data_IF_044620739177
#
_entry.id   IF_044620739177
#
_cell.length_a   1.000
_cell.length_b   1.000
_cell.length_c   1.000
_cell.angle_alpha   90.00
_cell.angle_beta   90.00
_cell.angle_gamma   90.00
#
_symmetry.space_group_name_H-M   'P 1'
#
loop_
_entity.id
_entity.type
_entity.pdbx_description
1 polymer ?
#
# COMPACT_ATOMS: atom_id res chain seq x y z
N UNK A 1 29.26 62.55 -41.55
CA UNK A 1 28.10 62.83 -40.45
C UNK A 1 26.65 61.78 -40.09
N UNK A 2 26.97 61.05 -39.52
CA UNK A 2 26.48 60.20 -39.25
C UNK A 2 25.06 60.63 -38.41
N UNK A 3 23.59 60.45 -38.78
CA UNK A 3 22.70 60.71 -38.21
C UNK A 3 21.57 59.82 -37.59
N UNK A 4 22.20 59.22 -36.57
CA UNK A 4 21.37 58.31 -35.86
C UNK A 4 20.25 58.73 -35.54
N UNK A 5 18.99 57.92 -36.54
CA UNK A 5 17.51 58.33 -35.91
C UNK A 5 17.21 57.63 -34.69
N UNK A 6 16.85 58.71 -33.86
CA UNK A 6 15.82 58.63 -32.72
C UNK A 6 14.80 57.55 -32.84
N UNK A 7 14.90 56.39 -32.30
CA UNK A 7 13.30 55.45 -32.03
C UNK A 7 12.42 56.11 -31.10
N UNK A 8 11.76 56.80 -31.83
CA UNK A 8 10.20 57.59 -31.37
C UNK A 8 9.73 56.29 -30.55
N UNK A 9 9.20 55.91 -29.34
CA UNK A 9 8.67 55.11 -28.72
C UNK A 9 6.99 55.46 -28.66
N UNK A 10 6.88 54.49 -29.55
CA UNK A 10 5.10 54.37 -30.31
C UNK A 10 4.30 54.61 -28.22
N UNK A 11 3.16 55.41 -28.15
CA UNK A 11 2.50 55.41 -26.83
C UNK A 11 1.82 54.51 -26.46
N UNK A 12 2.36 52.90 -26.02
CA UNK A 12 1.27 51.71 -25.79
C UNK A 12 0.13 52.33 -25.06
N UNK A 13 -1.12 52.48 -25.93
CA UNK A 13 -2.54 53.04 -25.45
C UNK A 13 -2.89 52.48 -23.77
N UNK A 14 -3.53 52.96 -23.08
CA UNK A 14 -4.02 52.74 -21.44
C UNK A 14 -4.58 51.14 -21.76
N UNK A 15 -5.86 51.37 -23.29
CA UNK A 15 -6.66 50.20 -22.85
C UNK A 15 -5.98 48.82 -24.06
N UNK A 16 -5.38 48.85 -24.32
CA UNK A 16 -4.05 47.77 -25.17
C UNK A 16 -3.60 46.99 -23.87
N UNK A 17 -3.09 48.25 -22.73
CA UNK A 17 -2.63 47.32 -21.21
C UNK A 17 -3.70 46.31 -20.49
N UNK A 18 -4.56 47.26 -20.20
CA UNK A 18 -6.00 46.62 -19.74
C UNK A 18 -6.26 45.23 -20.49
N UNK A 19 -6.35 45.25 -21.70
CA UNK A 19 -6.64 43.94 -21.88
C UNK A 19 -5.89 42.68 -22.11
N UNK A 20 -4.50 43.22 -22.48
CA UNK A 20 -3.41 42.24 -22.26
C UNK A 20 -3.30 41.66 -20.91
N UNK A 21 -3.96 42.31 -19.47
CA UNK A 21 -3.80 42.50 -18.53
C UNK A 21 -4.97 41.07 -18.09
N UNK A 22 -6.35 41.77 -18.76
CA UNK A 22 -7.67 40.92 -18.60
C UNK A 22 -7.43 39.37 -19.37
N UNK A 23 -6.22 39.54 -20.13
CA UNK A 23 -6.37 38.33 -21.25
C UNK A 23 -5.22 37.37 -20.39
N UNK A 24 -4.52 37.79 -19.70
CA UNK A 24 -3.26 37.35 -18.76
C UNK A 24 -4.18 36.86 -17.34
N UNK A 25 -5.26 37.12 -16.79
CA UNK A 25 -5.73 36.42 -15.80
C UNK A 25 -6.78 35.89 -16.49
N UNK A 26 -7.11 35.74 -17.18
CA UNK A 26 -8.34 35.07 -17.86
C UNK A 26 -7.88 33.59 -18.01
N UNK A 27 -6.40 33.69 -18.72
CA UNK A 27 -5.81 32.45 -19.02
C UNK A 27 -5.08 31.70 -17.70
N UNK A 28 -4.91 32.72 -16.76
CA UNK A 28 -4.50 31.76 -15.55
C UNK A 28 -5.43 31.18 -14.69
N UNK A 29 -6.80 32.18 -14.81
CA UNK A 29 -8.16 31.32 -13.91
C UNK A 29 -8.45 30.26 -15.12
N UNK A 30 -8.07 29.60 -16.27
CA UNK A 30 -8.78 28.69 -17.18
C UNK A 30 -7.51 27.35 -16.98
N UNK A 31 -6.10 27.98 -16.67
CA UNK A 31 -4.97 26.82 -16.00
C UNK A 31 -5.10 26.58 -14.50
N UNK A 32 -5.79 27.48 -13.66
CA UNK A 32 -5.91 26.90 -12.73
C UNK A 32 -7.24 26.16 -12.37
N UNK A 33 -7.59 26.15 -13.17
CA UNK A 33 -9.34 25.42 -13.05
C UNK A 33 -9.47 23.89 -14.14
N UNK A 34 -8.21 24.23 -14.60
CA UNK A 34 -7.91 23.07 -15.49
C UNK A 34 -7.23 22.07 -14.62
N UNK A 35 -5.55 22.71 -13.79
CA UNK A 35 -5.24 21.70 -12.89
C UNK A 35 -5.73 21.12 -11.72
N UNK A 36 -7.04 21.95 -10.98
CA UNK A 36 -7.89 21.57 -9.93
C UNK A 36 -8.50 20.19 -10.48
N UNK A 37 -9.01 20.32 -11.42
CA UNK A 37 -9.64 19.03 -12.82
C UNK A 37 -9.15 18.02 -12.61
N UNK A 38 -7.57 17.94 -13.07
CA UNK A 38 -6.82 17.17 -13.10
C UNK A 38 -6.12 16.75 -11.99
N UNK A 39 -6.08 17.88 -11.09
CA UNK A 39 -5.66 17.63 -9.42
C UNK A 39 -6.64 16.36 -8.46
N UNK A 40 -7.95 16.85 -8.72
CA UNK A 40 -8.75 15.95 -8.30
C UNK A 40 -9.49 14.60 -9.00
N UNK A 41 -9.64 14.44 -10.26
CA UNK A 41 -9.10 13.16 -10.86
C UNK A 41 -8.16 12.25 -10.73
N UNK A 42 -7.00 12.86 -10.36
CA UNK A 42 -5.72 11.84 -9.99
C UNK A 42 -5.95 11.30 -8.85
N UNK A 43 -6.30 12.43 -7.71
CA UNK A 43 -6.85 12.16 -5.90
C UNK A 43 -8.06 11.25 -6.23
N UNK A 44 -8.72 11.33 -7.33
CA UNK A 44 -9.96 9.92 -7.24
C UNK A 44 -9.36 8.84 -7.54
N UNK A 45 -8.70 8.99 -8.57
CA UNK A 45 -7.79 7.69 -8.81
C UNK A 45 -7.37 6.58 -8.06
N UNK A 46 -6.31 7.63 -6.93
CA UNK A 46 -5.53 7.38 -6.11
C UNK A 46 -6.52 6.47 -4.94
N UNK A 47 -7.29 7.42 -4.29
CA UNK A 47 -8.49 6.41 -3.65
C UNK A 47 -9.02 5.37 -4.29
N UNK A 48 -9.62 5.14 -5.53
CA UNK A 48 -10.19 4.13 -6.04
C UNK A 48 -8.99 2.44 -6.12
N UNK A 49 -7.47 2.94 -6.41
CA UNK A 49 -6.67 2.02 -6.53
C UNK A 49 -6.01 1.45 -4.72
N UNK A 50 -6.30 2.49 -4.18
CA UNK A 50 -6.54 2.26 -2.21
C UNK A 50 -7.59 1.05 -2.08
N UNK A 51 -8.86 1.68 -2.49
CA UNK A 51 -9.99 0.90 -2.20
C UNK A 51 -10.00 -0.86 -2.92
N UNK A 52 -9.20 -1.18 -4.32
CA UNK A 52 -9.14 -2.08 -5.17
C UNK A 52 -8.45 -2.84 -3.65
N UNK A 53 -7.08 -2.34 -3.33
CA UNK A 53 -5.98 -3.48 -2.76
C UNK A 53 -6.94 -3.48 -1.38
N UNK A 54 -7.70 -2.81 -0.88
CA UNK A 54 -8.46 -2.70 0.36
C UNK A 54 -9.04 -3.74 0.53
N UNK A 55 -9.92 -3.80 -0.23
CA UNK A 55 -11.18 -4.79 -0.69
C UNK A 55 -10.80 -6.23 -1.31
N UNK A 56 -9.19 -5.84 -2.37
CA UNK A 56 -8.65 -7.41 -2.46
C UNK A 56 -8.13 -7.95 -1.60
N UNK A 57 -7.10 -7.33 -0.70
CA UNK A 57 -6.63 -7.90 0.42
C UNK A 57 -7.39 -8.60 1.63
N UNK A 58 -8.72 -7.72 1.78
CA UNK A 58 -9.79 -8.31 2.65
C UNK A 58 -10.30 -9.44 2.13
N UNK A 59 -10.84 -9.80 0.76
CA UNK A 59 -11.63 -10.78 -0.01
C UNK A 59 -9.85 -11.88 -0.04
N UNK A 60 -9.15 -11.51 -0.37
CA UNK A 60 -7.81 -12.35 -0.07
C UNK A 60 -7.84 -12.95 1.46
N UNK A 61 -7.65 -12.36 2.39
CA UNK A 61 -7.64 -12.68 4.16
C UNK A 61 -8.87 -13.77 3.90
N UNK A 62 -9.96 -12.97 3.84
CA UNK A 62 -11.10 -13.98 3.71
C UNK A 62 -11.38 -15.27 3.15
N UNK A 63 -11.01 -15.82 2.02
CA UNK A 63 -10.79 -16.36 1.49
C UNK A 63 -9.53 -17.59 1.43
N UNK A 64 -8.54 -16.82 1.77
CA UNK A 64 -7.33 -17.49 3.01
C UNK A 64 -7.58 -17.72 4.14
N UNK A 65 -8.48 -17.53 4.85
CA UNK A 65 -9.21 -17.87 6.34
C UNK A 65 -10.33 -19.03 6.42
N UNK A 66 -11.04 -19.25 4.97
CA UNK A 66 -11.94 -20.00 4.70
C UNK A 66 -11.14 -21.73 4.23
N UNK A 67 -11.62 -22.44 5.08
CA UNK A 67 -11.08 -23.33 4.92
C UNK A 67 -11.52 -24.12 3.85
N UNK A 68 -10.97 -24.76 3.22
CA UNK A 68 -10.93 -25.71 1.98
C UNK A 68 -12.41 -26.99 1.82
N UNK A 69 -12.11 -27.00 3.28
CA UNK A 69 -13.41 -28.05 3.52
C UNK A 69 -13.71 -27.86 5.01
N UNK A 70 -15.11 -27.40 5.55
CA UNK A 70 -15.65 -26.84 6.79
C UNK A 70 -15.39 -28.26 7.82
N UNK A 71 -15.07 -28.91 7.17
CA UNK A 71 -15.24 -30.49 8.18
C UNK A 71 -14.28 -30.52 8.70
N UNK A 72 -12.80 -30.48 7.55
CA UNK A 72 -11.25 -30.71 7.67
C UNK A 72 -11.16 -30.51 9.35
N UNK A 73 -11.42 -31.57 10.35
CA UNK A 73 -10.79 -31.95 11.85
C UNK A 73 -9.61 -32.49 11.77
N UNK A 74 -8.78 -31.58 10.25
CA UNK A 74 -7.19 -32.34 9.87
C UNK A 74 -6.36 -31.71 10.89
N UNK A 75 -6.33 -32.87 12.37
CA UNK A 75 -5.50 -32.58 13.45
C UNK A 75 -3.89 -33.25 12.53
N UNK A 76 -3.45 -32.60 12.76
CA UNK A 76 -1.71 -32.77 12.36
C UNK A 76 -1.33 -32.85 13.94
N UNK A 77 -0.71 -34.08 14.29
CA UNK A 77 0.43 -34.69 15.16
C UNK A 77 1.47 -33.86 15.22
N UNK A 78 2.11 -33.04 15.72
CA UNK A 78 3.06 -32.15 15.69
C UNK A 78 4.12 -32.98 17.14
N UNK A 79 5.40 -33.81 16.81
CA UNK A 79 6.64 -34.02 17.85
C UNK A 79 7.12 -32.58 17.92
N UNK A 80 7.75 -31.87 19.03
CA UNK A 80 8.51 -30.93 19.71
C UNK A 80 9.67 -32.07 20.40
N UNK A 81 10.73 -31.98 19.78
CA UNK A 81 11.78 -32.70 20.68
C UNK A 81 12.50 -31.80 21.76
N UNK A 82 12.81 -32.44 22.30
CA UNK A 82 13.40 -31.53 24.05
C UNK A 82 15.11 -30.58 23.57
N UNK A 83 14.85 -29.76 23.61
CA UNK A 83 15.78 -28.74 23.62
C UNK A 83 15.60 -28.23 22.33
N UNK A 84 15.14 -28.48 21.82
CA UNK A 84 14.61 -27.41 20.07
C UNK A 84 14.47 -26.30 20.16
N UNK A 85 15.61 -25.38 19.18
CA UNK A 85 15.47 -23.82 18.88
C UNK A 85 14.09 -23.36 18.71
N UNK A 86 13.21 -22.35 18.54
CA UNK A 86 12.12 -21.73 17.95
C UNK A 86 12.42 -21.72 16.38
N UNK A 87 14.08 -22.02 15.89
CA UNK A 87 13.76 -21.62 14.85
C UNK A 87 13.46 -23.49 14.67
N UNK A 88 13.95 -24.52 15.03
CA UNK A 88 13.82 -25.97 14.71
C UNK A 88 12.20 -25.80 15.26
N UNK A 89 11.52 -25.72 16.11
CA UNK A 89 9.87 -25.42 16.68
C UNK A 89 9.39 -25.07 15.11
N UNK A 90 10.20 -24.03 14.40
CA UNK A 90 9.62 -23.27 13.42
C UNK A 90 9.39 -24.00 12.01
N UNK A 91 10.79 -24.52 11.80
CA UNK A 91 10.95 -25.38 10.66
C UNK A 91 9.85 -27.10 11.20
N UNK A 92 9.53 -27.73 12.10
CA UNK A 92 8.63 -28.94 12.02
C UNK A 92 7.71 -28.21 11.89
N UNK A 93 6.70 -26.91 12.42
CA UNK A 93 5.72 -27.05 12.21
C UNK A 93 5.28 -26.10 10.66
N UNK A 94 6.50 -25.92 10.02
CA UNK A 94 6.23 -25.33 8.12
C UNK A 94 6.52 -26.80 7.60
N UNK A 95 7.16 -27.95 7.93
CA UNK A 95 7.44 -28.64 7.57
C UNK A 95 5.51 -29.91 7.24
N UNK A 96 5.61 -29.84 8.81
CA UNK A 96 3.85 -30.54 8.95
C UNK A 96 2.29 -29.58 8.63
N UNK A 97 3.11 -28.64 8.00
CA UNK A 97 1.47 -27.75 7.20
C UNK A 97 1.03 -27.15 8.22
N UNK A 98 1.57 -26.86 9.58
CA UNK A 98 0.56 -26.03 11.19
C UNK A 98 0.59 -24.63 10.14
N UNK A 99 2.02 -24.58 9.43
CA UNK A 99 2.35 -22.95 9.32
C UNK A 99 2.75 -22.43 7.99
N UNK A 100 2.46 -21.50 7.35
CA UNK A 100 2.69 -21.17 5.75
C UNK A 100 4.74 -21.05 5.68
N UNK A 101 4.63 -20.34 6.80
CA UNK A 101 6.19 -19.83 6.42
C UNK A 101 6.78 -19.98 7.94
N UNK A 102 8.13 -20.78 8.33
CA UNK A 102 8.91 -21.00 9.41
C UNK A 102 9.12 -19.26 10.18
N UNK A 103 9.68 -18.42 9.13
CA UNK A 103 10.25 -17.38 9.28
C UNK A 103 9.53 -16.10 9.98
N UNK A 104 8.30 -16.15 9.23
CA UNK A 104 7.27 -15.40 9.76
C UNK A 104 6.64 -15.84 11.07
N UNK A 105 6.83 -16.60 11.01
CA UNK A 105 6.23 -17.32 12.86
C UNK A 105 7.05 -17.30 13.98
N UNK A 106 8.25 -17.06 13.75
CA UNK A 106 9.64 -16.92 14.18
C UNK A 106 9.42 -15.19 13.98
N UNK A 107 9.75 -14.52 13.72
CA UNK A 107 9.32 -12.86 13.66
C UNK A 107 8.26 -12.39 14.64
N UNK A 108 6.77 -13.38 14.67
CA UNK A 108 6.12 -12.87 15.56
C UNK A 108 5.85 -13.23 16.68
N UNK A 109 6.44 -14.38 16.91
CA UNK A 109 6.85 -15.52 18.31
C UNK A 109 7.64 -14.50 19.19
N UNK A 110 9.03 -14.10 18.82
CA UNK A 110 9.83 -13.11 19.30
C UNK A 110 9.18 -11.96 19.27
N UNK A 111 8.44 -10.84 18.78
CA UNK A 111 7.38 -9.61 18.62
C UNK A 111 6.40 -10.16 20.08
N UNK A 112 5.89 -11.26 19.92
CA UNK A 112 4.68 -11.12 21.02
C UNK A 112 5.41 -11.37 22.25
N UNK A 113 7.04 -11.73 22.32
CA UNK A 113 7.60 -12.14 23.63
C UNK A 113 7.25 -13.94 24.33
N UNK A 114 6.83 -14.25 23.59
CA UNK A 114 6.35 -15.54 23.82
C UNK A 114 7.26 -16.36 23.43
N UNK A 115 8.39 -17.43 24.26
CA UNK A 115 9.61 -17.82 23.75
C UNK A 115 9.74 -19.52 24.86
N UNK A 116 8.62 -19.69 25.86
CA UNK A 116 8.38 -20.50 26.17
C UNK A 116 7.68 -21.48 26.21
N UNK A 117 8.09 -22.06 24.41
CA UNK A 117 7.50 -23.15 23.97
C UNK A 117 8.30 -24.41 24.62
N UNK A 118 7.06 -25.33 24.94
CA UNK A 118 7.63 -26.56 25.50
C UNK A 118 7.77 -27.67 24.50
N UNK A 119 8.47 -28.74 24.70
CA UNK A 119 8.92 -30.28 24.07
C UNK A 119 7.50 -31.00 24.64
N UNK A 120 6.75 -31.38 23.64
CA UNK A 120 5.84 -32.59 23.93
C UNK A 120 5.20 -32.83 22.71
N UNK A 121 4.09 -33.61 22.53
CA UNK A 121 3.10 -34.12 21.57
C UNK A 121 2.37 -33.15 21.29
N UNK A 122 1.63 -32.55 20.20
CA UNK A 122 1.02 -31.55 19.74
C UNK A 122 -0.14 -31.58 19.02
N UNK A 123 -1.03 -31.86 19.28
CA UNK A 123 -2.31 -32.03 18.13
C UNK A 123 -2.59 -30.68 17.80
N UNK A 124 -2.15 -30.28 16.72
CA UNK A 124 -3.01 -29.10 16.11
C UNK A 124 -3.62 -28.84 14.96
N UNK A 125 -4.44 -27.84 15.13
CA UNK A 125 -5.45 -28.01 13.87
C UNK A 125 -5.38 -26.82 12.50
N UNK A 126 -5.01 -26.74 11.25
CA UNK A 126 -4.44 -25.45 10.64
C UNK A 126 -5.45 -24.35 10.58
N UNK A 127 -6.68 -24.76 11.76
CA UNK A 127 -7.64 -23.51 11.76
C UNK A 127 -7.33 -22.81 12.81
N UNK A 128 -6.38 -23.28 14.00
CA UNK A 128 -5.78 -22.54 14.97
C UNK A 128 -5.08 -21.42 14.66
N UNK A 129 -5.72 -20.05 15.17
CA UNK A 129 -5.06 -18.69 14.97
C UNK A 129 -4.35 -18.25 16.44
#
# INVERSE_FOLDING_TARGET
MYHIKEKRGIPVDKESKKQEMFEKIQKRKEEGKTVRKIVGITSLVIVAIIAIVVLSGYFYIKSALEPVDPNSTTEIEVEIPIGSSLATISSILQENGVIKDARIFKYYTKFKNESQFQAGNYTLTQSMT
#
